data_IF_831433856185
#
_entry.id   IF_831433856185
#
_cell.length_a   1.000
_cell.length_b   1.000
_cell.length_c   1.000
_cell.angle_alpha   90.00
_cell.angle_beta   90.00
_cell.angle_gamma   90.00
#
_symmetry.space_group_name_H-M   'P 1'
#
loop_
_entity.id
_entity.type
_entity.pdbx_description
1 polymer ?
#
# COMPACT_ATOMS: atom_id res chain seq x y z
N UNK A 1 -6.95 -23.63 24.47
CA UNK A 1 -6.91 -22.74 23.87
C UNK A 1 -6.88 -23.07 22.41
N UNK A 2 -7.99 -22.34 21.67
CA UNK A 2 -8.45 -22.46 20.09
C UNK A 2 -7.36 -21.54 19.41
N UNK A 3 -6.46 -21.47 18.64
CA UNK A 3 -6.03 -20.33 17.72
C UNK A 3 -7.09 -20.92 16.19
N UNK A 4 -6.78 -19.68 15.47
CA UNK A 4 -7.68 -19.75 14.30
C UNK A 4 -7.40 -20.06 13.28
N UNK A 5 -7.58 -20.47 11.96
CA UNK A 5 -7.46 -21.26 10.87
C UNK A 5 -5.66 -20.98 10.34
N UNK A 6 -5.83 -19.82 10.09
CA UNK A 6 -4.50 -19.16 10.07
C UNK A 6 -3.62 -18.81 10.85
N UNK A 7 -3.46 -19.73 12.02
CA UNK A 7 -2.27 -19.82 13.30
C UNK A 7 -2.74 -18.67 14.05
N UNK A 8 -3.44 -18.10 14.43
CA UNK A 8 -3.14 -17.34 15.45
C UNK A 8 -3.53 -17.43 16.42
N UNK A 9 -3.65 -16.87 17.69
CA UNK A 9 -3.78 -16.39 19.48
C UNK A 9 -4.48 -14.94 19.01
N UNK A 10 -5.37 -14.82 18.96
CA UNK A 10 -5.63 -13.67 19.00
C UNK A 10 -6.45 -13.08 20.84
N UNK A 11 -6.21 -12.10 21.29
CA UNK A 11 -6.61 -11.83 22.28
C UNK A 11 -6.49 -10.13 22.53
N UNK A 12 -8.02 -10.06 23.63
CA UNK A 12 -8.12 -8.79 23.69
C UNK A 12 -7.99 -8.30 25.44
N UNK A 13 -7.51 -6.96 25.91
CA UNK A 13 -7.46 -6.82 27.28
C UNK A 13 -7.82 -4.95 27.16
N UNK A 14 -7.70 -5.03 28.30
CA UNK A 14 -7.76 -3.33 28.60
C UNK A 14 -6.42 -2.72 29.79
N UNK A 15 -5.97 -2.30 29.05
CA UNK A 15 -5.07 -1.11 30.08
C UNK A 15 -5.45 -0.09 30.84
N UNK A 16 -5.11 0.39 31.88
CA UNK A 16 -5.45 1.22 32.46
C UNK A 16 -4.59 2.69 32.27
N UNK A 17 -4.96 4.09 31.54
CA UNK A 17 -3.99 4.98 31.53
C UNK A 17 -4.82 6.12 32.37
N UNK A 18 -4.30 6.89 33.06
CA UNK A 18 -5.18 8.31 33.53
C UNK A 18 -5.28 9.13 32.45
N UNK A 19 -4.49 9.22 31.44
CA UNK A 19 -4.58 10.33 29.94
C UNK A 19 -5.83 9.72 29.48
N UNK A 20 -5.48 8.80 29.14
CA UNK A 20 -6.74 8.32 27.96
C UNK A 20 -8.17 8.06 28.44
N UNK A 21 -8.24 7.60 29.97
CA UNK A 21 -9.73 7.55 30.66
C UNK A 21 -9.81 8.88 31.00
N UNK A 22 -9.35 10.08 30.93
CA UNK A 22 -9.85 11.59 31.18
C UNK A 22 -9.96 11.80 29.50
N UNK A 23 -9.78 11.27 28.66
CA UNK A 23 -9.98 11.64 27.55
C UNK A 23 -11.30 10.83 26.99
N UNK A 24 -11.62 9.25 26.74
CA UNK A 24 -12.23 8.54 26.25
C UNK A 24 -13.26 8.32 27.55
N UNK A 25 -13.04 8.64 28.73
CA UNK A 25 -13.87 8.09 30.10
C UNK A 25 -14.36 6.59 29.98
N UNK A 26 -13.21 5.79 29.33
CA UNK A 26 -13.23 4.23 29.58
C UNK A 26 -11.71 3.87 29.68
N UNK A 27 -11.43 2.45 29.93
CA UNK A 27 -10.56 2.08 29.86
C UNK A 27 -9.73 1.40 28.29
N UNK A 28 -8.59 1.67 27.63
CA UNK A 28 -8.30 1.40 26.76
C UNK A 28 -8.48 -0.20 26.05
N UNK A 29 -8.97 -0.48 24.97
CA UNK A 29 -8.95 -1.83 24.55
C UNK A 29 -7.61 -2.31 24.11
N UNK A 30 -7.36 -3.32 24.20
CA UNK A 30 -5.58 -3.66 23.37
C UNK A 30 -5.98 -5.32 22.46
N UNK A 31 -5.53 -5.41 21.38
CA UNK A 31 -6.19 -5.95 20.90
C UNK A 31 -4.56 -6.79 19.92
N UNK A 32 -4.72 -7.50 20.32
CA UNK A 32 -3.15 -8.41 19.54
C UNK A 32 -3.31 -9.41 19.05
N UNK A 33 -2.36 -10.19 17.66
CA UNK A 33 -2.58 -11.18 17.62
C UNK A 33 -1.09 -12.06 16.98
N UNK A 34 -0.94 -13.09 18.31
CA UNK A 34 0.44 -13.82 18.40
C UNK A 34 0.32 -15.28 17.41
N UNK A 35 1.17 -15.27 16.62
CA UNK A 35 1.19 -16.19 15.80
C UNK A 35 1.72 -17.35 16.18
N UNK A 36 1.47 -18.53 16.31
CA UNK A 36 1.48 -19.73 17.13
C UNK A 36 1.60 -21.13 16.29
N UNK A 37 1.22 -20.97 15.06
CA UNK A 37 1.61 -21.63 13.89
C UNK A 37 2.73 -21.21 13.50
N UNK A 38 3.80 -22.00 13.13
CA UNK A 38 4.63 -21.36 12.13
C UNK A 38 4.73 -21.34 10.87
N UNK A 39 5.08 -19.75 10.28
CA UNK A 39 4.73 -20.07 8.53
C UNK A 39 6.10 -20.25 8.08
N UNK A 40 6.02 -20.85 6.70
CA UNK A 40 6.90 -20.69 5.79
C UNK A 40 8.60 -19.47 6.13
N UNK A 41 9.32 -19.71 6.18
CA UNK A 41 10.57 -18.92 6.29
C UNK A 41 10.96 -17.87 5.08
N UNK A 42 10.44 -18.75 3.76
CA UNK A 42 10.30 -17.93 2.41
C UNK A 42 9.36 -17.06 2.38
N UNK A 43 7.71 -17.47 2.60
CA UNK A 43 6.52 -16.53 2.50
C UNK A 43 7.08 -15.23 3.68
N UNK A 44 8.07 -15.51 5.10
CA UNK A 44 8.22 -14.50 5.89
C UNK A 44 9.40 -13.54 5.01
N UNK A 45 10.26 -14.14 4.50
CA UNK A 45 11.44 -13.58 3.65
C UNK A 45 10.37 -12.06 2.44
N UNK A 46 9.76 -12.93 1.62
CA UNK A 46 9.01 -12.32 0.52
C UNK A 46 8.06 -11.46 1.01
N UNK A 47 7.52 -11.89 2.14
CA UNK A 47 6.74 -10.18 2.95
C UNK A 47 7.39 -9.37 3.27
N UNK A 48 8.94 -9.57 4.25
CA UNK A 48 9.63 -8.44 4.00
C UNK A 48 10.32 -7.64 3.12
N UNK A 49 10.67 -8.83 2.37
CA UNK A 49 11.09 -7.72 1.18
C UNK A 49 10.43 -7.18 0.18
N UNK A 50 8.94 -7.74 0.21
CA UNK A 50 8.35 -6.97 -1.07
C UNK A 50 6.71 -6.68 -0.61
N UNK A 51 6.20 -6.99 0.66
CA UNK A 51 4.77 -6.44 0.91
C UNK A 51 5.10 -5.17 2.03
N UNK A 52 5.95 -5.43 2.93
CA UNK A 52 5.84 -4.94 4.22
C UNK A 52 6.66 -3.65 4.18
N UNK A 53 7.28 -3.49 3.23
CA UNK A 53 7.96 -2.12 3.06
C UNK A 53 6.80 -1.14 2.11
N UNK A 54 5.51 -1.49 1.88
CA UNK A 54 4.76 -0.48 1.23
C UNK A 54 3.87 -0.59 2.09
N UNK A 55 2.88 -1.98 2.68
CA UNK A 55 2.02 -1.73 4.02
C UNK A 55 0.55 -1.58 3.06
N UNK A 56 -0.41 -1.17 4.11
CA UNK A 56 -1.36 -0.53 3.64
C UNK A 56 -1.37 0.81 3.78
N UNK A 57 -1.01 1.69 4.51
CA UNK A 57 -1.26 3.30 4.86
C UNK A 57 -0.72 4.12 4.36
N UNK A 58 -1.92 4.76 3.73
CA UNK A 58 -1.36 5.91 2.74
C UNK A 58 -1.38 5.54 1.53
N UNK A 59 -1.80 4.02 0.89
CA UNK A 59 -2.14 4.30 -0.42
C UNK A 59 -2.68 2.94 -0.99
N UNK A 60 -3.52 2.67 -2.11
CA UNK A 60 -4.14 1.49 -2.24
C UNK A 60 -3.59 0.25 -3.30
N UNK A 61 -2.39 0.53 -3.13
CA UNK A 61 -1.08 -0.69 -3.87
C UNK A 61 -2.08 -1.81 -3.89
N UNK A 62 -1.89 -2.24 -2.50
CA UNK A 62 -2.88 -3.46 -2.41
C UNK A 62 -4.12 -3.57 -1.84
N UNK A 63 -4.53 -2.93 -2.07
CA UNK A 63 -6.22 -2.64 -1.84
C UNK A 63 -7.29 -2.39 -2.50
N UNK A 64 -6.72 -2.53 -3.96
CA UNK A 64 -7.51 -2.39 -5.31
C UNK A 64 -6.84 -3.17 -6.83
N UNK A 65 -7.98 -3.26 -7.40
CA UNK A 65 -7.12 -4.62 -8.75
C UNK A 65 -6.44 -3.71 -9.74
N UNK A 66 -5.46 -3.90 -10.19
CA UNK A 66 -4.81 -3.42 -10.98
C UNK A 66 -3.84 -4.20 -11.98
N UNK A 67 -3.19 -4.12 -12.95
CA UNK A 67 -2.54 -4.69 -13.45
C UNK A 67 -1.67 -4.14 -14.51
N UNK A 68 -0.52 -4.32 -15.22
CA UNK A 68 0.73 -3.33 -16.41
C UNK A 68 -0.22 -3.20 -17.44
N UNK A 69 -1.66 -3.96 -17.60
CA UNK A 69 -2.51 -3.94 -19.05
C UNK A 69 -3.76 -2.60 -18.69
N UNK A 70 -4.13 -2.50 -17.11
CA UNK A 70 -4.79 -1.72 -16.78
C UNK A 70 -4.56 -1.50 -15.29
N UNK A 71 -3.74 -0.39 -15.11
CA UNK A 71 -3.84 0.11 -13.77
C UNK A 71 -4.93 0.74 -13.22
N UNK A 72 -6.14 0.46 -13.03
CA UNK A 72 -7.39 0.66 -12.77
C UNK A 72 -7.40 2.06 -11.93
N UNK A 73 -7.78 2.41 -10.80
CA UNK A 73 -7.75 3.11 -9.51
C UNK A 73 -6.46 3.50 -9.06
N UNK A 74 -5.37 3.21 -9.41
CA UNK A 74 -4.46 3.28 -8.56
C UNK A 74 -3.49 4.52 -8.32
N UNK A 75 -3.31 4.84 -7.38
CA UNK A 75 -3.04 6.41 -7.60
C UNK A 75 -1.65 6.54 -7.30
N UNK A 76 -0.94 7.14 -8.36
CA UNK A 76 0.05 7.20 -8.84
C UNK A 76 0.95 8.12 -7.47
N UNK A 77 0.77 9.15 -6.66
CA UNK A 77 1.17 10.04 -6.12
C UNK A 77 1.47 9.09 -4.58
N UNK A 78 0.12 8.04 -4.33
CA UNK A 78 0.64 7.44 -2.95
C UNK A 78 1.93 6.73 -3.34
N UNK A 79 1.69 5.57 -4.33
CA UNK A 79 3.08 5.24 -5.25
C UNK A 79 4.29 5.41 -5.18
N UNK A 80 4.16 7.22 -5.23
CA UNK A 80 5.23 7.59 -5.25
C UNK A 80 5.93 7.92 -4.03
N UNK A 81 4.77 8.19 -2.94
CA UNK A 81 5.17 8.44 -1.88
C UNK A 81 5.72 7.44 -0.96
N UNK A 82 5.44 6.17 -1.17
CA UNK A 82 5.73 4.49 -0.69
C UNK A 82 6.96 4.39 -1.48
N UNK A 83 7.58 4.66 -2.68
CA UNK A 83 8.32 4.46 -3.39
C UNK A 83 9.59 5.34 -3.12
N UNK A 84 9.14 6.24 -2.93
CA UNK A 84 10.87 7.32 -2.92
C UNK A 84 11.88 7.57 -1.63
N UNK A 85 11.26 7.03 -0.94
CA UNK A 85 12.19 6.46 0.48
C UNK A 85 12.58 5.21 0.39
N UNK A 86 12.20 4.54 -0.55
CA UNK A 86 13.06 2.73 -0.88
C UNK A 86 13.96 3.20 -2.03
N UNK A 87 13.58 3.96 -2.58
CA UNK A 87 14.63 4.28 -3.61
C UNK A 87 15.83 4.60 -3.54
N UNK A 88 15.55 6.41 -3.04
CA UNK A 88 16.83 7.54 -2.45
C UNK A 88 16.99 7.07 -0.87
N UNK A 89 16.36 6.24 -0.24
CA UNK A 89 16.54 5.84 1.27
C UNK A 89 16.59 7.30 2.22
N UNK A 90 15.23 8.31 1.98
CA UNK A 90 15.23 9.46 2.51
C UNK A 90 13.45 9.37 2.68
N UNK A 91 13.25 10.42 3.56
CA UNK A 91 11.46 10.84 3.55
C UNK A 91 11.57 11.91 2.15
N UNK A 92 10.22 11.54 1.82
CA UNK A 92 9.88 11.81 0.83
C UNK A 92 9.89 14.27 1.15
N UNK A 93 10.56 15.18 0.44
CA UNK A 93 10.88 16.21 1.02
C UNK A 93 9.51 17.16 0.59
N UNK A 94 8.57 16.81 0.07
CA UNK A 94 7.00 17.16 -0.13
C UNK A 94 6.30 17.34 0.90
N UNK A 95 6.45 17.68 1.82
CA UNK A 95 5.04 17.80 2.76
C UNK A 95 4.05 18.63 2.85
N UNK A 96 2.95 18.39 4.26
CA UNK A 96 1.59 19.11 4.23
C UNK A 96 2.04 20.54 4.28
N UNK A 97 1.51 22.13 4.29
CA UNK A 97 1.71 22.56 4.94
C UNK A 97 1.56 22.82 6.89
N UNK A 98 2.53 23.54 7.50
CA UNK A 98 2.27 23.47 8.82
C UNK A 98 0.73 23.84 9.56
N UNK A 99 0.33 24.89 8.56
CA UNK A 99 -1.14 25.60 8.60
C UNK A 99 -2.38 23.94 8.27
N UNK A 100 -2.88 23.00 9.10
CA UNK A 100 -3.74 21.82 8.63
C UNK A 100 -5.09 22.62 7.92
N UNK A 101 -5.12 24.19 7.85
CA UNK A 101 -6.06 24.51 7.07
C UNK A 101 -5.35 25.14 5.22
N UNK A 102 -4.66 24.74 4.87
CA UNK A 102 -3.72 25.50 4.02
C UNK A 102 -3.20 24.25 3.23
N UNK A 103 -3.81 23.90 1.67
CA UNK A 103 -3.45 22.57 1.11
C UNK A 103 -1.80 23.22 0.39
N UNK A 104 -0.79 22.05 0.51
CA UNK A 104 0.41 22.78 -0.11
C UNK A 104 0.46 21.83 -1.80
N UNK A 105 1.34 22.69 -2.71
CA UNK A 105 1.48 22.18 -4.20
C UNK A 105 2.71 22.07 -4.54
N UNK A 106 2.86 21.23 -5.06
CA UNK A 106 4.26 21.45 -5.38
C UNK A 106 4.36 20.66 -7.04
N UNK A 107 5.39 21.11 -7.56
CA UNK A 107 6.03 20.53 -9.22
C UNK A 107 7.05 19.37 -9.01
N UNK A 108 6.58 18.43 -8.73
CA UNK A 108 7.43 17.15 -9.26
C UNK A 108 8.38 17.43 -10.73
N UNK A 109 9.91 17.47 -10.68
CA UNK A 109 10.51 17.56 -12.23
C UNK A 109 10.01 15.84 -12.36
N UNK A 110 9.66 15.77 -14.01
CA UNK A 110 9.70 14.57 -14.44
C UNK A 110 10.66 13.62 -14.77
N UNK A 111 11.68 13.98 -14.48
CA UNK A 111 12.55 12.83 -14.26
C UNK A 111 13.04 12.25 -12.78
N UNK A 112 12.25 13.07 -11.86
CA UNK A 112 12.32 12.60 -10.36
C UNK A 112 11.13 11.25 -10.40
N UNK A 113 9.60 12.00 -10.61
CA UNK A 113 8.64 11.49 -10.45
C UNK A 113 8.55 10.23 -11.24
N UNK A 114 8.63 10.43 -13.10
CA UNK A 114 8.70 8.88 -13.21
C UNK A 114 9.54 8.13 -13.18
N UNK A 115 10.97 8.35 -12.77
CA UNK A 115 11.74 7.39 -12.52
C UNK A 115 11.84 6.85 -11.03
N UNK A 116 10.95 7.28 -9.77
CA UNK A 116 10.67 6.45 -8.87
C UNK A 116 9.52 5.72 -9.49
N UNK A 117 8.22 6.20 -9.84
CA UNK A 117 7.41 5.17 -10.56
C UNK A 117 7.52 4.23 -11.26
N UNK A 118 8.63 4.40 -12.38
CA UNK A 118 8.86 3.27 -13.41
C UNK A 118 9.69 2.60 -13.29
N UNK A 119 10.37 3.04 -11.87
CA UNK A 119 11.69 1.72 -10.99
C UNK A 119 10.98 0.25 -10.63
N UNK A 120 9.50 1.31 -9.84
CA UNK A 120 8.85 -0.36 -9.32
C UNK A 120 7.65 -1.19 -10.09
N UNK A 121 7.07 0.09 -11.10
CA UNK A 121 6.08 -0.39 -11.65
C UNK A 121 6.07 0.13 -13.55
N UNK A 122 5.94 -1.26 -14.07
CA UNK A 122 5.94 -1.27 -15.49
C UNK A 122 4.97 -0.08 -16.45
N UNK A 123 5.50 0.65 -16.16
CA UNK A 123 4.10 1.81 -17.03
C UNK A 123 5.22 2.36 -17.51
N UNK A 124 4.82 3.14 -19.04
CA UNK A 124 5.00 4.08 -19.87
C UNK A 124 5.00 5.38 -19.63
N UNK A 125 6.04 6.07 -19.81
CA UNK A 125 5.63 8.02 -19.61
C UNK A 125 4.32 8.17 -19.54
N UNK A 126 3.84 7.46 -21.05
CA UNK A 126 2.49 8.29 -21.69
C UNK A 126 1.23 8.23 -20.92
N UNK A 127 1.17 7.15 -20.73
CA UNK A 127 0.29 6.33 -19.29
C UNK A 127 0.28 7.26 -18.22
N UNK A 128 1.58 7.05 -18.10
CA UNK A 128 1.75 7.93 -16.69
C UNK A 128 1.24 9.04 -16.18
N UNK A 129 1.62 9.96 -17.58
CA UNK A 129 1.20 11.33 -18.12
C UNK A 129 0.03 11.01 -18.10
N UNK A 130 -0.90 10.74 -18.73
CA UNK A 130 -2.60 10.47 -18.89
C UNK A 130 -3.15 10.22 -17.34
N UNK A 131 -2.65 9.45 -16.82
CA UNK A 131 -3.18 8.97 -15.42
C UNK A 131 -2.97 10.07 -14.23
N UNK A 132 -2.20 11.16 -14.41
CA UNK A 132 -1.39 11.35 -13.49
C UNK A 132 -1.73 13.40 -14.28
N UNK A 133 -1.59 14.82 -13.24
CA UNK A 133 -1.80 15.83 -13.37
C UNK A 133 -0.08 16.43 -13.93
N UNK A 134 0.09 16.47 -15.55
CA UNK A 134 1.41 16.57 -15.60
C UNK A 134 1.30 17.84 -16.50
N UNK A 135 1.75 18.75 -16.02
CA UNK A 135 2.51 20.43 -16.52
C UNK A 135 3.85 20.41 -17.53
N UNK A 136 2.90 19.83 -18.79
CA UNK A 136 4.32 19.98 -20.07
C UNK A 136 5.02 21.14 -20.04
N UNK A 137 4.52 22.49 -19.74
CA UNK A 137 5.23 23.75 -19.86
C UNK A 137 6.12 23.50 -19.09
N UNK A 138 6.23 22.85 -17.84
CA UNK A 138 7.37 22.91 -17.01
C UNK A 138 7.94 21.46 -16.55
N UNK A 139 7.75 21.00 -17.33
CA UNK A 139 8.46 19.00 -17.54
C UNK A 139 8.31 18.64 -15.80
N UNK A 140 7.06 18.73 -15.85
CA UNK A 140 6.81 18.17 -13.92
C UNK A 140 5.46 17.87 -14.33
N UNK A 141 5.16 17.03 -12.59
CA UNK A 141 3.72 16.67 -12.26
C UNK A 141 3.62 17.81 -11.47
N UNK A 142 2.35 17.98 -10.46
CA UNK A 142 1.87 18.65 -10.04
C UNK A 142 1.29 17.88 -9.10
N UNK A 143 1.62 18.03 -7.60
CA UNK A 143 1.32 17.23 -6.54
C UNK A 143 1.21 17.76 -5.67
N UNK A 144 0.18 17.10 -4.66
CA UNK A 144 -0.51 18.00 -3.32
C UNK A 144 0.32 16.46 -2.39
N UNK A 145 0.73 16.50 -1.29
CA UNK A 145 0.72 15.56 -0.30
C UNK A 145 -0.54 15.64 0.37
N UNK A 146 -0.86 14.58 0.64
CA UNK A 146 -2.12 14.02 1.80
C UNK A 146 -1.70 15.27 3.19
N UNK A 147 -3.02 15.27 3.13
CA UNK A 147 -3.16 16.55 4.63
C UNK A 147 -4.05 15.99 5.63
N UNK A 148 -4.42 17.21 6.11
CA UNK A 148 -5.00 16.32 7.22
C UNK A 148 -6.75 15.72 7.11
N UNK A 149 -7.46 16.09 6.14
CA UNK A 149 -8.48 15.69 5.66
C UNK A 149 -8.37 14.35 4.86
N UNK A 150 -7.43 13.66 5.12
CA UNK A 150 -6.74 12.74 4.40
C UNK A 150 -6.03 11.12 5.46
N UNK A 151 -6.27 11.90 6.31
CA UNK A 151 -5.83 11.50 7.67
C UNK A 151 -6.04 9.92 7.86
N UNK A 152 -5.77 8.74 8.11
CA UNK A 152 -6.26 7.24 8.20
C UNK A 152 -5.89 6.98 9.78
N UNK A 153 -6.75 6.13 9.58
CA UNK A 153 -6.77 5.16 11.47
C UNK A 153 -5.46 4.97 11.49
N UNK A 154 -4.81 5.03 12.55
CA UNK A 154 -3.27 4.51 12.65
C UNK A 154 -3.44 2.86 13.18
N UNK A 155 -4.67 2.11 13.35
CA UNK A 155 -4.48 1.19 13.54
C UNK A 155 -5.12 0.27 12.40
N UNK A 156 -4.60 -0.02 11.76
CA UNK A 156 -5.01 -1.00 10.38
C UNK A 156 -4.31 -2.66 10.49
N UNK A 157 -4.97 -3.06 9.38
CA UNK A 157 -3.99 -4.76 9.26
C UNK A 157 -3.11 -4.60 8.84
N UNK A 158 -2.34 -5.30 9.49
CA UNK A 158 -0.74 -5.23 8.36
C UNK A 158 -0.80 -7.07 7.66
N UNK A 159 0.20 -6.61 6.66
CA UNK A 159 -0.19 -8.18 5.22
C UNK A 159 1.04 -9.43 6.20
N UNK A 160 0.86 -10.15 5.90
CA UNK A 160 1.27 -11.33 5.92
C UNK A 160 1.30 -12.48 4.59
N UNK A 161 2.41 -12.45 3.80
CA UNK A 161 2.39 -13.54 2.98
C UNK A 161 2.04 -14.87 3.51
N UNK A 162 1.24 -15.52 2.92
CA UNK A 162 1.19 -17.28 3.16
C UNK A 162 1.21 -18.39 2.63
N UNK A 163 0.80 -17.51 1.04
CA UNK A 163 1.44 -18.70 -0.08
C UNK A 163 2.47 -18.03 -0.95
N UNK A 164 3.17 -18.26 -2.07
CA UNK A 164 3.80 -17.99 -3.33
C UNK A 164 4.25 -19.65 -3.73
N UNK A 165 3.76 -18.85 -5.64
CA UNK A 165 3.88 -19.44 -6.56
C UNK A 165 5.21 -18.81 -7.44
N UNK A 166 6.32 -20.10 -7.58
CA UNK A 166 7.11 -19.41 -8.14
C UNK A 166 6.92 -19.68 -10.29
N UNK A 167 7.23 -18.88 -11.20
CA UNK A 167 6.93 -19.46 -12.54
C UNK A 167 7.98 -20.22 -12.85
N UNK A 168 8.60 -21.49 -12.68
CA UNK A 168 9.39 -22.15 -12.63
C UNK A 168 10.13 -22.28 -14.20
N UNK A 169 11.76 -21.59 -14.51
CA UNK A 169 12.28 -22.04 -15.84
C UNK A 169 12.53 -23.22 -16.28
N UNK A 170 11.32 -24.81 -15.43
CA UNK A 170 11.65 -26.10 -15.78
C UNK A 170 10.52 -26.47 -16.84
N UNK A 171 9.48 -25.90 -16.96
CA UNK A 171 8.13 -25.65 -17.89
C UNK A 171 8.52 -24.86 -19.03
N UNK A 172 9.10 -25.48 -19.88
CA UNK A 172 9.66 -24.85 -21.65
C UNK A 172 7.78 -25.18 -21.73
N UNK A 173 6.96 -24.42 -21.76
CA UNK A 173 5.40 -23.79 -22.58
C UNK A 173 6.10 -24.80 -23.76
N UNK A 174 4.94 -25.63 -24.54
CA UNK A 174 4.92 -26.10 -25.61
C UNK A 174 5.66 -25.05 -26.90
N UNK A 175 5.41 -23.93 -26.60
CA UNK A 175 5.69 -22.57 -27.63
C UNK A 175 7.55 -22.14 -27.53
N UNK A 176 8.12 -22.51 -26.24
CA UNK A 176 9.56 -22.24 -26.03
C UNK A 176 9.95 -20.79 -25.36
N UNK A 177 9.01 -20.08 -24.68
CA UNK A 177 8.95 -18.63 -24.25
C UNK A 177 10.08 -19.46 -23.11
N UNK A 178 10.61 -18.30 -22.61
CA UNK A 178 11.09 -18.51 -21.32
C UNK A 178 9.97 -18.06 -19.88
N UNK A 179 10.43 -18.27 -18.88
CA UNK A 179 9.43 -17.94 -17.62
C UNK A 179 9.93 -16.34 -17.54
N UNK A 180 8.35 -15.67 -17.50
CA UNK A 180 8.63 -14.74 -17.07
C UNK A 180 9.46 -14.22 -15.56
N UNK A 181 9.65 -15.03 -15.14
CA UNK A 181 10.33 -14.83 -13.71
C UNK A 181 9.87 -14.04 -12.57
N UNK A 182 8.41 -14.25 -12.65
CA UNK A 182 7.55 -13.71 -11.42
C UNK A 182 7.72 -14.66 -10.27
N UNK A 183 6.93 -14.12 -9.33
CA UNK A 183 6.58 -14.86 -8.13
C UNK A 183 5.21 -14.53 -8.03
N UNK A 184 4.14 -14.92 -7.90
CA UNK A 184 2.80 -14.30 -7.12
C UNK A 184 2.81 -14.89 -5.56
N UNK A 185 2.60 -14.03 -4.94
CA UNK A 185 2.37 -13.89 -3.82
C UNK A 185 0.81 -14.26 -3.07
N UNK A 186 0.50 -14.94 -1.95
CA UNK A 186 -0.96 -14.50 -1.40
C UNK A 186 -0.60 -13.92 -0.09
N UNK A 187 -1.52 -13.30 -0.10
CA UNK A 187 -1.27 -12.42 1.21
C UNK A 187 -2.68 -12.09 2.08
N UNK A 188 -2.76 -12.60 3.13
CA UNK A 188 -3.40 -11.98 4.29
C UNK A 188 -3.56 -10.88 4.88
N UNK A 189 -4.26 -10.15 5.11
CA UNK A 189 -4.54 -9.10 6.07
C UNK A 189 -4.88 -9.29 7.70
N UNK A 190 -3.99 -9.38 8.21
CA UNK A 190 -4.31 -9.55 9.94
C UNK A 190 -4.48 -8.34 10.51
N UNK A 191 -6.06 -8.36 11.47
CA UNK A 191 -6.22 -6.91 12.19
C UNK A 191 -6.50 -7.14 13.22
N UNK A 192 -5.69 -7.42 14.42
CA UNK A 192 -5.78 -7.52 15.48
C UNK A 192 -6.94 -6.56 16.22
N UNK A 193 -6.94 -5.56 15.76
CA UNK A 193 -7.61 -4.58 16.24
C UNK A 193 -9.35 -4.57 15.93
N UNK A 194 -9.54 -5.64 14.75
CA UNK A 194 -10.59 -6.68 13.97
C UNK A 194 -11.28 -7.29 14.76
N UNK A 195 -10.09 -7.87 15.98
CA UNK A 195 -10.21 -9.20 16.45
C UNK A 195 -10.45 -10.10 15.26
N UNK A 196 -9.80 -10.59 14.39
CA UNK A 196 -9.71 -10.98 13.05
C UNK A 196 -8.40 -11.41 12.03
N UNK A 197 -7.73 -13.03 12.78
CA UNK A 197 -6.49 -13.30 11.31
C UNK A 197 -6.32 -12.85 9.82
N UNK A 198 -7.52 -12.73 9.63
CA UNK A 198 -7.89 -12.01 7.98
C UNK A 198 -9.41 -11.37 7.75
N UNK A 199 -8.68 -10.17 7.85
CA UNK A 199 -9.88 -8.94 7.19
C UNK A 199 -10.13 -9.32 5.56
N UNK A 200 -8.81 -9.43 5.05
CA UNK A 200 -9.23 -9.75 3.69
C UNK A 200 -7.39 -10.48 2.87
N UNK A 201 -8.04 -11.10 1.97
CA UNK A 201 -6.91 -11.41 1.07
C UNK A 201 -6.45 -11.09 -0.27
N UNK A 202 -5.46 -10.60 -0.59
CA UNK A 202 -4.76 -10.02 -2.17
C UNK A 202 -4.08 -11.07 -2.74
N UNK A 203 -3.60 -11.38 -4.17
CA UNK A 203 -2.94 -11.78 -4.77
C UNK A 203 -2.24 -10.60 -5.74
N UNK A 204 -0.52 -10.85 -5.33
CA UNK A 204 0.14 -9.83 -5.72
C UNK A 204 1.39 -10.57 -6.80
N UNK A 205 1.59 -9.80 -8.06
CA UNK A 205 2.78 -11.11 -8.84
C UNK A 205 3.63 -9.51 -9.11
N UNK A 206 4.81 -10.08 -8.65
CA UNK A 206 6.41 -9.43 -8.74
C UNK A 206 6.75 -9.89 -9.65
N UNK A 207 7.81 -9.41 -10.44
CA UNK A 207 8.83 -9.53 -11.40
C UNK A 207 9.93 -9.20 -10.89
N UNK A 208 11.04 -10.67 -10.80
CA UNK A 208 11.95 -10.16 -10.12
C UNK A 208 13.17 -9.56 -11.60
N UNK A 209 14.15 -8.64 -11.44
CA UNK A 209 14.51 -8.08 -12.07
C UNK A 209 16.31 -8.21 -11.11
N UNK A 210 17.03 -8.23 -12.47
CA UNK A 210 18.93 -8.40 -12.05
C UNK A 210 19.46 -7.10 -11.28
N UNK A 211 20.38 -7.52 -10.32
CA UNK A 211 20.85 -6.93 -9.14
C UNK A 211 19.99 -7.02 -8.04
N UNK A 212 18.98 -7.68 -7.67
CA UNK A 212 18.16 -7.08 -6.51
C UNK A 212 17.02 -6.51 -6.93
N UNK A 213 16.82 -5.59 -8.08
CA UNK A 213 15.72 -5.22 -7.92
C UNK A 213 14.34 -5.90 -8.60
N UNK A 214 13.22 -5.16 -8.46
CA UNK A 214 11.83 -5.95 -8.77
C UNK A 214 11.41 -4.75 -9.27
N UNK A 215 10.15 -4.89 -9.42
CA UNK A 215 8.56 -4.88 -10.08
C UNK A 215 7.44 -5.37 -9.84
N UNK A 216 6.48 -4.76 -9.40
CA UNK A 216 4.47 -5.16 -8.99
C UNK A 216 4.57 -5.09 -10.36
N UNK A 217 3.67 -5.76 -10.88
CA UNK A 217 3.10 -6.77 -11.86
C UNK A 217 1.61 -6.12 -12.00
N UNK A 218 0.89 -6.90 -10.88
CA UNK A 218 -0.45 -6.19 -10.81
C UNK A 218 -1.04 -7.32 -9.01
N UNK A 219 -1.86 -6.94 -8.69
CA UNK A 219 -2.80 -7.25 -7.91
C UNK A 219 -3.65 -7.28 -7.62
N UNK A 220 -4.57 -8.22 -7.17
CA UNK A 220 -5.83 -8.55 -6.91
C UNK A 220 -6.59 -8.76 -5.92
N UNK A 221 -7.52 -8.26 -5.26
CA UNK A 221 -8.41 -8.74 -4.36
C UNK A 221 -9.22 -10.12 -4.52
N UNK A 222 -8.93 -11.02 -3.40
CA UNK A 222 -9.79 -12.34 -3.41
C UNK A 222 -10.69 -12.19 -2.88
N UNK A 223 -11.06 -11.50 -1.56
CA UNK A 223 -12.41 -11.07 -1.06
C UNK A 223 -12.96 -10.18 -1.69
N UNK A 224 -14.54 -10.42 -1.82
CA UNK A 224 -15.22 -9.65 -2.44
C UNK A 224 -15.48 -8.42 -1.63
N UNK A 225 -16.15 -7.30 -2.82
CA UNK A 225 -15.89 -6.12 -1.84
C UNK A 225 -17.02 -5.72 -0.88
N UNK A 226 -18.08 -6.21 -0.95
CA UNK A 226 -19.05 -6.11 -0.03
C UNK A 226 -18.31 -7.01 1.31
N UNK A 227 -17.46 -7.63 1.30
CA UNK A 227 -16.94 -8.24 2.87
C UNK A 227 -15.70 -7.44 3.13
N UNK A 228 -15.40 -6.57 2.46
CA UNK A 228 -13.89 -5.69 2.88
C UNK A 228 -13.86 -4.34 3.71
N UNK A 229 -14.05 -4.33 5.10
CA UNK A 229 -14.16 -3.49 5.85
C UNK A 229 -12.44 -2.27 5.77
N UNK A 230 -12.25 -1.54 4.63
CA UNK A 230 -11.45 -0.99 4.88
C UNK A 230 -11.74 0.60 5.16
N UNK A 231 -12.66 0.65 5.86
CA UNK A 231 -13.17 2.12 6.55
C UNK A 231 -11.90 2.72 7.35
N UNK A 232 -10.19 2.39 7.31
CA UNK A 232 -9.90 3.37 7.58
C UNK A 232 -8.90 3.65 6.71
N UNK A 233 -9.17 3.22 5.55
CA UNK A 233 -8.33 4.25 4.38
C UNK A 233 -8.81 4.95 3.67
N UNK A 234 -8.38 6.57 3.12
CA UNK A 234 -8.95 7.40 2.53
C UNK A 234 -8.18 7.59 1.17
N UNK A 235 -8.98 7.16 0.08
CA UNK A 235 -8.56 8.31 -1.28
C UNK A 235 -7.81 9.30 -0.81
N UNK A 236 -6.78 10.24 -2.26
CA UNK A 236 -6.87 10.99 -2.00
C UNK A 236 -7.89 11.86 -2.42
N UNK A 237 -7.58 13.30 -2.64
CA UNK A 237 -9.06 14.26 -2.47
C UNK A 237 -9.02 14.62 -4.17
N UNK A 238 -9.92 14.54 -4.55
CA UNK A 238 -10.07 14.92 -6.04
C UNK A 238 -9.41 16.52 -6.30
N UNK A 239 -9.42 17.50 -7.04
CA UNK A 239 -9.34 18.57 -7.30
C UNK A 239 -10.27 19.03 -6.70
N UNK A 240 -11.44 18.88 -6.98
CA UNK A 240 -12.63 19.55 -6.34
C UNK A 240 -12.81 19.66 -4.98
N UNK A 241 -12.94 18.62 -4.26
CA UNK A 241 -12.66 18.07 -2.74
C UNK A 241 -11.79 18.58 -2.10
N UNK A 242 -10.24 18.93 -2.64
CA UNK A 242 -9.49 19.41 -2.37
C UNK A 242 -9.54 21.42 -2.09
N UNK A 243 -10.35 21.46 -3.11
CA UNK A 243 -10.16 22.87 -3.27
C UNK A 243 -11.59 23.18 -2.08
N UNK A 244 -12.45 22.86 -1.92
CA UNK A 244 -13.53 22.88 -1.00
C UNK A 244 -13.12 22.73 0.28
N UNK A 245 -11.99 22.27 0.71
CA UNK A 245 -11.33 22.17 2.21
C UNK A 245 -10.03 23.05 2.50
N UNK A 246 -9.51 22.81 1.11
CA UNK A 246 -8.41 23.98 1.60
C UNK A 246 -7.85 25.07 0.57
N UNK A 247 -9.08 25.28 -0.19
CA UNK A 247 -9.26 26.66 -1.66
C UNK A 247 -10.25 27.79 -0.56
N UNK A 248 -10.29 27.93 0.68
CA UNK A 248 -10.38 28.66 1.61
C UNK A 248 -10.37 30.59 0.95
N UNK A 249 -11.53 31.08 0.24
CA UNK A 249 -11.77 32.22 0.23
C UNK A 249 -10.66 32.99 -0.43
N UNK A 250 -10.10 33.53 -1.84
CA UNK A 250 -10.03 34.64 -2.07
C UNK A 250 -10.96 36.02 -2.27
#
# INVERSE_FOLDING_TARGET
MQYTEEGYLLFEGSYFSDENFALTLSDTPEHTALRILPLDETCRELNRKYILPVGYEQNNIFLTDWSEEDFGDLDFYDAFDIFYPVLYRQPVPYVADENLGVGAVYRIPEAIFENVIMTYMDIDKETLRQKTTYLSEEAAYEYRPRGFYEAEYPDIPYPEVVDYIVSDATVSSADGEKPDGTITLIINAVYPNGNTSLAYSHRTVIRLLDEDGFQYVSNEMISLEDDRDIWWHSNRLTEEEWKEVYGGNE
#
